data_IF_711299349825
#
_entry.id   IF_711299349825
#
_cell.length_a   1.000
_cell.length_b   1.000
_cell.length_c   1.000
_cell.angle_alpha   90.00
_cell.angle_beta   90.00
_cell.angle_gamma   90.00
#
_symmetry.space_group_name_H-M   'P 1'
#
loop_
_entity.id
_entity.type
_entity.pdbx_description
1 polymer ?
#
# COMPACT_ATOMS: atom_id res chain seq x y z
N UNK A 1 -25.71 -10.82 -16.53
CA UNK A 1 -24.66 -11.66 -15.76
C UNK A 1 -24.67 -12.86 -16.17
N UNK A 2 -23.54 -13.28 -16.69
CA UNK A 2 -22.67 -14.52 -16.95
C UNK A 2 -22.52 -15.40 -15.88
N UNK A 3 -23.25 -16.28 -15.35
CA UNK A 3 -22.29 -16.96 -14.46
C UNK A 3 -21.39 -18.04 -15.06
N UNK A 4 -20.25 -17.88 -14.82
CA UNK A 4 -19.18 -18.81 -15.47
C UNK A 4 -19.34 -19.83 -14.71
N UNK A 5 -19.73 -21.20 -15.07
CA UNK A 5 -19.51 -22.46 -14.08
C UNK A 5 -18.06 -22.72 -13.57
N UNK A 6 -17.88 -23.56 -12.71
CA UNK A 6 -16.92 -23.75 -11.99
C UNK A 6 -15.77 -23.93 -12.96
N UNK A 7 -14.62 -24.11 -13.09
CA UNK A 7 -13.08 -24.46 -14.01
C UNK A 7 -12.68 -25.83 -13.97
N UNK A 8 -12.81 -27.00 -15.39
CA UNK A 8 -12.84 -28.21 -15.43
C UNK A 8 -11.67 -28.70 -15.04
N UNK A 9 -10.79 -28.03 -14.95
CA UNK A 9 -9.64 -28.26 -14.20
C UNK A 9 -8.65 -27.06 -13.48
N UNK A 10 -8.02 -27.18 -12.42
CA UNK A 10 -7.33 -26.49 -11.62
C UNK A 10 -6.08 -25.57 -12.49
N UNK A 11 -6.07 -24.68 -12.33
CA UNK A 11 -4.84 -23.94 -13.10
C UNK A 11 -3.64 -24.21 -12.76
N UNK A 12 -2.81 -24.74 -13.54
CA UNK A 12 -1.00 -25.06 -12.93
C UNK A 12 -0.38 -24.40 -12.98
N UNK A 13 -0.61 -22.93 -13.12
CA UNK A 13 0.61 -22.04 -12.75
C UNK A 13 0.82 -21.94 -11.73
N UNK A 14 2.05 -21.57 -11.25
CA UNK A 14 2.50 -21.91 -9.70
C UNK A 14 1.64 -20.42 -8.83
N UNK A 15 1.92 -19.30 -9.72
CA UNK A 15 1.79 -17.67 -9.41
C UNK A 15 0.94 -18.14 -9.22
N UNK A 16 -0.28 -18.17 -9.52
CA UNK A 16 -1.83 -17.97 -9.17
C UNK A 16 -2.21 -18.42 -7.93
N UNK A 17 -1.51 -19.62 -7.27
CA UNK A 17 -1.55 -19.78 -5.89
C UNK A 17 -0.55 -19.10 -4.98
N UNK A 18 -0.03 -18.28 -5.31
CA UNK A 18 1.52 -17.30 -4.30
C UNK A 18 0.47 -16.31 -3.97
N UNK A 19 -0.45 -15.79 -4.55
CA UNK A 19 -1.06 -14.53 -3.61
C UNK A 19 -1.83 -14.75 -3.19
N UNK A 20 -2.52 -16.16 -2.74
CA UNK A 20 -2.93 -16.55 -1.58
C UNK A 20 -2.10 -16.60 -0.65
N UNK A 21 -1.12 -17.42 -0.12
CA UNK A 21 0.30 -17.62 0.81
C UNK A 21 0.59 -16.02 0.97
N UNK A 22 1.23 -15.22 -0.07
CA UNK A 22 1.26 -13.08 0.19
C UNK A 22 0.14 -12.58 1.30
N UNK A 23 -0.98 -12.83 0.61
CA UNK A 23 -2.12 -12.42 1.75
C UNK A 23 -2.27 -12.67 2.80
N UNK A 24 -2.36 -13.97 2.91
CA UNK A 24 -2.41 -14.73 3.94
C UNK A 24 -1.09 -14.17 5.16
N UNK A 25 -0.24 -14.54 4.61
CA UNK A 25 1.01 -13.64 5.34
C UNK A 25 0.98 -12.53 5.79
N UNK A 26 0.35 -11.33 5.04
CA UNK A 26 -0.08 -9.96 4.93
C UNK A 26 -0.89 -9.74 6.13
N UNK A 27 -1.76 -10.66 5.96
CA UNK A 27 -3.19 -10.58 6.90
C UNK A 27 -2.84 -10.74 8.97
N UNK A 28 -1.97 -11.80 8.43
CA UNK A 28 -1.74 -12.45 9.39
C UNK A 28 -0.37 -11.62 10.39
N UNK A 29 0.30 -10.95 9.88
CA UNK A 29 1.50 -9.88 10.33
C UNK A 29 0.68 -8.67 10.79
N UNK A 30 -0.64 -8.45 9.46
CA UNK A 30 -1.19 -6.96 10.14
C UNK A 30 -2.23 -7.37 11.31
N UNK A 31 -2.39 -8.03 11.22
CA UNK A 31 -3.18 -8.59 12.63
C UNK A 31 -2.69 -8.54 14.21
N UNK A 32 -1.19 -9.19 13.58
CA UNK A 32 -0.29 -9.35 14.73
C UNK A 32 0.49 -7.93 15.47
N UNK A 33 0.79 -7.08 14.06
CA UNK A 33 1.23 -5.57 14.44
C UNK A 33 -0.02 -4.53 14.85
N UNK A 34 -1.00 -4.64 14.48
CA UNK A 34 -2.11 -3.70 14.79
C UNK A 34 -2.32 -3.40 16.17
N UNK A 35 -1.75 -4.84 17.37
CA UNK A 35 -1.91 -4.36 18.43
C UNK A 35 -0.77 -3.96 19.49
N UNK A 36 -0.20 -3.91 18.65
CA UNK A 36 1.56 -2.88 19.23
C UNK A 36 1.60 -1.67 19.02
N UNK A 37 1.06 -1.37 17.44
CA UNK A 37 1.27 0.05 16.59
C UNK A 37 0.05 0.69 16.50
N UNK A 38 -1.06 -0.01 16.77
CA UNK A 38 -2.66 0.55 16.02
C UNK A 38 -2.40 0.71 14.76
N UNK A 39 -3.85 1.03 14.46
CA UNK A 39 -4.10 0.92 13.06
C UNK A 39 -4.03 1.98 11.97
N UNK A 40 -3.62 3.33 12.50
CA UNK A 40 -3.18 4.78 12.40
C UNK A 40 -1.62 4.30 11.29
N UNK A 41 -1.20 3.80 12.56
CA UNK A 41 0.38 3.61 12.29
C UNK A 41 0.51 2.41 11.25
N UNK A 42 -0.03 1.75 11.35
CA UNK A 42 0.23 0.25 10.24
C UNK A 42 -0.29 0.83 9.21
N UNK A 43 -1.35 1.53 8.57
CA UNK A 43 -2.20 1.53 7.24
C UNK A 43 -1.51 2.68 7.03
N UNK A 44 -0.34 3.57 7.63
CA UNK A 44 0.15 4.72 7.20
C UNK A 44 1.55 4.58 6.64
N UNK A 45 2.00 3.28 7.62
CA UNK A 45 2.82 2.66 7.34
C UNK A 45 3.07 1.85 6.02
N UNK A 46 1.95 0.93 5.46
CA UNK A 46 1.42 0.58 4.33
C UNK A 46 1.54 1.46 3.26
N UNK A 47 1.25 2.21 3.16
CA UNK A 47 0.75 3.58 2.41
C UNK A 47 2.21 4.18 1.88
N UNK A 48 2.98 3.92 3.14
CA UNK A 48 4.56 4.63 3.00
C UNK A 48 5.21 3.49 2.28
N UNK A 49 5.30 2.21 2.50
CA UNK A 49 6.04 1.12 1.87
C UNK A 49 5.52 0.90 0.44
N UNK A 50 3.61 1.20 0.21
CA UNK A 50 3.35 0.97 -1.44
C UNK A 50 3.90 1.90 -2.11
N UNK A 51 4.21 3.10 -1.85
CA UNK A 51 4.60 4.34 -2.14
C UNK A 51 6.23 4.49 -2.74
N UNK A 52 6.79 4.07 -1.95
CA UNK A 52 8.65 3.11 -2.20
C UNK A 52 8.26 2.22 -2.77
N UNK A 53 7.85 1.02 -2.38
CA UNK A 53 7.57 0.11 -3.72
C UNK A 53 7.41 0.37 -4.82
N UNK A 54 6.51 1.25 -5.54
CA UNK A 54 5.97 1.96 -6.82
C UNK A 54 7.23 2.23 -7.09
N UNK A 55 7.50 3.67 -6.47
CA UNK A 55 8.72 3.80 -7.02
C UNK A 55 10.15 3.24 -7.73
N UNK A 56 10.15 1.85 -6.80
CA UNK A 56 11.38 1.27 -7.02
C UNK A 56 11.03 0.22 -8.09
N UNK A 57 9.46 0.06 -8.70
CA UNK A 57 9.52 -0.73 -9.78
C UNK A 57 9.44 -0.10 -10.83
N UNK A 58 9.08 1.39 -10.63
CA UNK A 58 9.28 2.82 -11.88
C UNK A 58 10.63 2.48 -12.33
N UNK A 59 11.69 2.75 -11.39
CA UNK A 59 13.35 2.72 -11.46
C UNK A 59 13.55 1.68 -12.06
N UNK A 60 13.17 0.10 -11.46
CA UNK A 60 13.66 -1.09 -11.84
C UNK A 60 13.20 -1.76 -13.08
N UNK A 61 11.80 -1.15 -13.37
CA UNK A 61 10.99 -1.44 -14.91
C UNK A 61 10.53 -0.45 -15.30
N UNK A 62 11.59 0.65 -16.04
CA UNK A 62 10.91 1.54 -16.57
C UNK A 62 9.96 1.67 -17.93
N UNK A 63 9.26 2.62 -17.60
CA UNK A 63 7.74 2.67 -19.10
C UNK A 63 7.92 3.45 -19.81
N UNK A 64 8.26 2.95 -21.44
CA UNK A 64 8.82 3.53 -22.73
C UNK A 64 8.24 5.05 -22.79
N UNK A 65 6.64 4.90 -22.08
CA UNK A 65 5.80 6.55 -22.30
C UNK A 65 5.89 7.13 -20.79
N UNK A 66 6.53 7.05 -19.78
CA UNK A 66 6.73 7.61 -19.21
C UNK A 66 6.70 8.87 -18.52
N UNK A 67 5.98 9.59 -17.66
CA UNK A 67 6.11 11.48 -17.96
C UNK A 67 7.53 11.72 -17.65
N UNK A 68 8.29 10.49 -17.42
CA UNK A 68 10.15 11.16 -17.23
C UNK A 68 10.86 11.26 -15.47
N UNK A 69 11.53 10.69 -14.94
CA UNK A 69 12.48 10.23 -14.24
C UNK A 69 11.78 11.71 -12.76
N UNK A 70 12.31 13.13 -13.19
CA UNK A 70 12.01 14.00 -12.88
C UNK A 70 10.50 14.15 -12.02
N UNK A 71 9.57 14.16 -13.33
CA UNK A 71 8.08 14.43 -12.76
C UNK A 71 7.45 13.03 -11.70
N UNK A 72 8.14 11.60 -12.09
CA UNK A 72 8.11 10.61 -11.11
C UNK A 72 8.43 11.28 -9.58
N UNK A 73 9.81 11.37 -9.50
CA UNK A 73 9.82 12.03 -8.20
C UNK A 73 9.24 12.76 -7.48
N UNK A 74 9.12 14.16 -8.40
CA UNK A 74 7.91 14.93 -7.99
C UNK A 74 6.94 14.15 -7.41
N UNK A 75 6.10 13.35 -7.94
CA UNK A 75 5.18 12.74 -7.27
C UNK A 75 4.99 12.06 -6.10
N UNK A 76 5.89 11.39 -6.09
CA UNK A 76 6.52 10.49 -5.17
C UNK A 76 6.95 11.12 -4.28
N UNK A 77 7.12 12.87 -3.67
CA UNK A 77 7.61 13.66 -2.65
C UNK A 77 6.77 13.83 -2.29
N UNK A 78 5.97 14.47 -3.10
CA UNK A 78 4.43 15.20 -2.49
C UNK A 78 3.78 14.36 -2.55
N UNK A 79 3.30 12.74 -2.66
CA UNK A 79 2.69 11.71 -1.50
C UNK A 79 3.40 11.50 -0.50
N UNK A 80 4.53 11.49 -0.47
CA UNK A 80 5.59 11.15 0.75
C UNK A 80 5.59 12.12 1.94
N UNK A 81 5.36 13.69 0.84
CA UNK A 81 5.13 14.72 2.23
C UNK A 81 3.29 14.67 2.63
N UNK A 82 2.65 13.88 1.79
CA UNK A 82 1.30 14.00 2.36
C UNK A 82 1.08 13.16 3.80
N UNK A 83 2.01 11.68 3.36
CA UNK A 83 2.24 10.91 4.29
C UNK A 83 2.38 11.33 5.45
N UNK A 84 3.83 12.26 5.31
CA UNK A 84 4.14 12.53 6.69
C UNK A 84 3.66 13.28 7.52
N UNK A 85 2.50 14.40 6.71
CA UNK A 85 1.74 15.29 7.34
C UNK A 85 0.56 14.82 7.97
N UNK A 86 0.02 13.41 7.51
CA UNK A 86 -0.67 12.73 7.90
C UNK A 86 -0.25 11.74 9.24
N UNK A 87 1.05 11.75 9.29
CA UNK A 87 1.82 10.68 10.63
C UNK A 87 1.85 11.75 11.70
N UNK A 88 2.05 13.01 11.80
CA UNK A 88 2.15 13.84 12.50
C UNK A 88 0.90 13.79 13.47
N UNK A 89 0.78 13.45 14.93
CA UNK A 89 -0.18 13.42 15.99
C UNK A 89 -0.95 15.10 15.68
N UNK A 90 -2.14 15.29 15.22
CA UNK A 90 -3.01 16.21 15.05
C UNK A 90 -3.25 16.62 16.88
N UNK A 91 -2.42 16.59 17.61
CA UNK A 91 -2.91 17.16 19.27
C UNK A 91 -3.64 18.60 18.72
N UNK A 92 -3.66 19.17 18.32
CA UNK A 92 -4.16 20.21 17.94
C UNK A 92 -5.75 20.44 17.73
N UNK A 93 -6.32 19.64 17.33
CA UNK A 93 -7.70 19.78 17.07
C UNK A 93 -8.56 19.35 17.98
N UNK A 94 -8.04 18.86 19.37
CA UNK A 94 -8.85 18.60 21.13
C UNK A 94 -9.38 19.78 21.66
N UNK A 95 -8.34 20.85 21.62
CA UNK A 95 -8.41 22.39 22.25
C UNK A 95 -9.61 22.95 22.12
N UNK A 96 -9.75 23.37 20.88
CA UNK A 96 -11.31 23.85 20.70
C UNK A 96 -12.75 23.54 20.51
N UNK A 97 -12.82 22.52 21.54
CA UNK A 97 -14.56 22.30 21.80
C UNK A 97 -14.47 22.20 22.70
N UNK A 98 -14.00 23.28 24.43
CA UNK A 98 -14.02 22.91 25.34
C UNK A 98 -14.14 25.03 25.94
N UNK A 99 -14.36 25.63 25.07
CA UNK A 99 -14.98 26.99 25.20
C UNK A 99 -16.02 27.38 24.95
#
# INVERSE_FOLDING_TARGET
>A
VAVVGAPAAWPTDPWLYLGGVIGVTYIFLSAALVVHTGVLILGLGAVAGQLVTAFLLDAAWPADAGPGWLAELAMVIVAGTGVVVAATPSSWRRRRRRD
#
